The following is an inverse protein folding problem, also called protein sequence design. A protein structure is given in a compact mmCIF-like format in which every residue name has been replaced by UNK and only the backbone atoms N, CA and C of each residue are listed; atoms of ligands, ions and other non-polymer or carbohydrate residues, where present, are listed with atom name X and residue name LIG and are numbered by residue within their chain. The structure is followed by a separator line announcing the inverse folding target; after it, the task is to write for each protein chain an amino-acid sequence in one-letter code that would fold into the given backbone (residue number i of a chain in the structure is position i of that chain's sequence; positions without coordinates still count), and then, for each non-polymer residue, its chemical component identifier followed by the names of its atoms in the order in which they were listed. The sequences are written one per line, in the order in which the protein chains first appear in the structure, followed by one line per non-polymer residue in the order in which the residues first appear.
data_IF_295357450797
#
_entry.id   IF_295357450797
#
_cell.length_a   1.000
_cell.length_b   1.000
_cell.length_c   1.000
_cell.angle_alpha   90.00
_cell.angle_beta   90.00
_cell.angle_gamma   90.00
#
_symmetry.space_group_name_H-M   'P 1'
#
loop_
_entity.id
_entity.type
_entity.pdbx_description
1 polymer ?
#
# COMPACT_ATOMS: atom_id res chain seq x y z
N UNK A 1 29.94 -13.63 7.51
CA UNK A 1 28.78 -13.34 8.12
C UNK A 1 27.50 -14.57 7.90
N UNK A 2 27.27 -15.36 8.34
CA UNK A 2 26.15 -16.02 7.94
C UNK A 2 24.81 -15.16 8.26
N UNK A 3 23.89 -15.60 6.81
CA UNK A 3 22.99 -14.58 7.05
C UNK A 3 21.56 -15.74 7.72
N UNK A 4 21.04 -15.05 8.75
CA UNK A 4 19.85 -15.93 9.61
C UNK A 4 18.82 -15.37 8.27
N UNK A 5 18.02 -16.32 8.05
CA UNK A 5 17.09 -16.15 6.88
C UNK A 5 16.30 -15.38 7.99
N UNK A 6 15.48 -13.70 7.19
CA UNK A 6 14.88 -12.88 7.55
C UNK A 6 13.79 -13.53 7.61
N UNK A 7 12.86 -13.63 9.28
CA UNK A 7 11.59 -14.06 9.87
C UNK A 7 10.44 -12.89 9.40
N UNK A 8 9.99 -12.69 8.67
CA UNK A 8 8.37 -11.91 8.77
C UNK A 8 7.59 -12.67 9.33
N UNK A 9 6.89 -11.65 9.86
CA UNK A 9 5.38 -12.29 11.17
C UNK A 9 4.84 -11.67 10.00
N UNK A 10 3.46 -12.15 10.49
CA UNK A 10 2.34 -11.88 9.91
C UNK A 10 1.77 -10.48 10.15
N UNK A 11 2.15 -10.14 11.12
CA UNK A 11 1.66 -8.60 11.25
C UNK A 11 2.78 -7.63 10.20
N UNK A 12 3.83 -8.29 9.58
CA UNK A 12 4.94 -7.55 9.05
C UNK A 12 3.85 -8.00 7.75
N UNK A 13 3.91 -8.71 7.09
CA UNK A 13 3.02 -8.48 5.64
C UNK A 13 1.93 -8.12 5.98
N UNK A 14 0.98 -7.95 6.78
CA UNK A 14 0.02 -7.06 6.73
C UNK A 14 0.23 -5.67 6.60
N UNK A 15 1.09 -5.14 7.23
CA UNK A 15 1.58 -3.65 7.22
C UNK A 15 2.59 -3.14 5.80
N UNK A 16 2.86 -3.94 5.36
CA UNK A 16 3.37 -4.03 3.89
C UNK A 16 1.96 -3.52 3.02
N UNK A 17 0.97 -4.72 3.12
CA UNK A 17 0.12 -4.55 2.38
C UNK A 17 -0.42 -3.26 2.42
N UNK A 18 -1.07 -3.39 3.63
CA UNK A 18 -1.95 -1.81 3.99
C UNK A 18 -0.81 -0.16 3.45
N UNK A 19 0.01 -0.22 3.57
CA UNK A 19 1.37 0.45 3.06
C UNK A 19 0.95 0.55 1.50
N UNK A 20 0.70 -0.22 0.88
CA UNK A 20 1.00 -0.59 -0.84
C UNK A 20 -0.54 0.04 -1.19
N UNK A 21 -1.62 -0.51 -0.23
CA UNK A 21 -3.48 -0.01 -0.56
C UNK A 21 -3.41 1.52 0.01
N UNK A 22 -2.57 1.88 0.81
CA UNK A 22 -2.85 3.68 0.91
C UNK A 22 -2.05 4.72 -0.27
N UNK A 23 -1.36 3.98 -0.92
CA UNK A 23 -0.96 4.96 -2.46
C UNK A 23 -1.62 4.72 -3.49
N UNK A 24 -3.05 3.97 -3.67
CA UNK A 24 -3.67 3.84 -4.47
C UNK A 24 -3.16 3.19 -5.83
N UNK A 25 -1.78 2.47 -6.23
CA UNK A 25 -1.55 2.27 -7.16
C UNK A 25 -1.16 0.42 -6.73
N UNK A 26 -1.36 0.32 -8.25
CA UNK A 26 -1.12 -1.41 -8.17
C UNK A 26 0.56 -1.75 -7.99
N UNK A 27 0.43 -2.50 -7.28
CA UNK A 27 1.70 -2.60 -6.86
C UNK A 27 2.08 -4.45 -6.63
N UNK A 28 2.71 -5.36 -6.76
CA UNK A 28 3.02 -5.94 -6.82
C UNK A 28 4.17 -5.77 -5.20
N UNK A 29 3.55 -6.67 -4.21
CA UNK A 29 4.80 -7.00 -3.32
C UNK A 29 5.59 -8.53 -3.16
N UNK A 30 7.32 -8.38 -3.10
CA UNK A 30 7.71 -9.88 -2.97
C UNK A 30 8.33 -9.61 -1.34
N UNK A 31 8.49 -10.48 -0.31
CA UNK A 31 9.18 -10.33 0.85
C UNK A 31 10.37 -11.93 0.39
N UNK A 32 11.31 -11.27 0.52
CA UNK A 32 12.54 -12.12 0.00
C UNK A 32 13.05 -12.68 1.19
N UNK A 33 14.09 -13.82 0.91
CA UNK A 33 14.71 -14.34 2.23
C UNK A 33 15.60 -13.89 3.15
N UNK A 34 16.03 -12.93 2.24
CA UNK A 34 17.13 -12.29 2.95
C UNK A 34 16.42 -11.10 4.08
N UNK A 35 15.45 -10.69 3.73
CA UNK A 35 14.29 -9.33 4.55
C UNK A 35 14.27 -8.68 3.97
N UNK A 36 14.33 -8.40 2.65
CA UNK A 36 13.70 -6.83 1.92
C UNK A 36 12.44 -6.97 1.19
N UNK A 37 11.85 -6.00 1.29
CA UNK A 37 10.45 -5.87 0.84
C UNK A 37 10.74 -5.49 -0.92
N UNK A 38 10.44 -6.15 -2.03
CA UNK A 38 10.66 -5.64 -3.06
C UNK A 38 9.43 -5.36 -3.78
N UNK A 39 9.09 -3.84 -4.04
CA UNK A 39 7.61 -3.21 -4.41
C UNK A 39 7.89 -3.11 -5.90
N UNK A 40 7.25 -3.28 -6.86
CA UNK A 40 7.13 -3.42 -8.15
C UNK A 40 5.99 -2.90 -8.85
N UNK A 41 5.85 -1.57 -9.46
CA UNK A 41 4.78 -1.43 -10.04
C UNK A 41 4.05 -2.56 -10.70
N UNK A 42 3.06 -2.79 -11.05
CA UNK A 42 2.15 -3.82 -12.30
C UNK A 42 1.80 -2.73 -13.03
N UNK A 43 3.11 -2.98 -13.99
CA UNK A 43 3.12 -2.44 -15.36
C UNK A 43 1.49 -2.99 -16.67
N UNK A 44 0.74 -1.78 -16.47
CA UNK A 44 -0.34 -1.71 -17.40
C UNK A 44 -2.13 -1.89 -16.43
N UNK A 45 -1.53 -1.12 -14.85
CA UNK A 45 -2.95 -1.42 -14.65
C UNK A 45 -2.73 0.31 -14.35
N UNK A 46 -4.15 0.92 -14.33
CA UNK A 46 -4.62 1.87 -14.01
C UNK A 46 -4.32 3.21 -12.97
N UNK A 47 -3.31 3.89 -13.33
CA UNK A 47 -3.34 4.42 -12.00
C UNK A 47 -4.36 5.31 -11.50
N UNK A 48 -4.93 4.35 -10.29
CA UNK A 48 -6.01 5.62 -9.44
C UNK A 48 -5.11 6.13 -8.47
N UNK A 49 -5.69 7.65 -8.84
CA UNK A 49 -4.69 8.53 -7.40
C UNK A 49 -5.89 8.40 -6.84
N UNK A 50 -5.74 8.14 -5.86
CA UNK A 50 -6.95 8.20 -4.61
C UNK A 50 -6.04 9.10 -3.51
N UNK A 51 -7.14 10.30 -3.72
CA UNK A 51 -7.11 11.93 -2.71
C UNK A 51 -7.85 11.89 -2.08
N UNK A 52 -7.68 11.37 -0.47
CA UNK A 52 -7.96 11.26 0.83
C UNK A 52 -9.13 12.35 0.69
N UNK A 53 -8.45 13.57 0.02
CA UNK A 53 -9.47 14.79 0.69
C UNK A 53 -10.18 15.00 -0.09
N UNK A 54 -10.46 14.22 -1.35
CA UNK A 54 -11.39 14.82 -2.57
C UNK A 54 -13.04 14.37 -2.15
N UNK A 55 -12.72 12.68 -0.98
CA UNK A 55 -14.04 12.41 -0.65
C UNK A 55 -14.22 12.94 0.28
N UNK A 56 -14.06 13.67 1.40
CA UNK A 56 -14.19 14.96 2.25
C UNK A 56 -14.87 16.02 1.76
N UNK A 57 -15.02 16.19 0.26
CA UNK A 57 -15.31 17.47 -0.23
C UNK A 57 -17.14 17.16 -0.76
N UNK A 58 -17.61 15.79 -1.11
CA UNK A 58 -18.70 15.93 -1.73
C UNK A 58 -20.14 15.80 -0.26
N UNK A 59 -19.55 15.02 1.09
CA UNK A 59 -19.84 14.66 2.19
C UNK A 59 -20.45 16.28 3.13
N UNK A 60 -20.32 17.61 2.16
CA UNK A 60 -20.55 18.74 2.53
C UNK A 60 -21.64 18.76 2.35
N UNK A 61 -22.88 18.33 2.71
CA UNK A 61 -24.10 18.87 2.11
C UNK A 61 -24.51 20.30 3.16
N UNK A 62 -25.33 20.55 2.11
CA UNK A 62 -25.75 22.04 2.36
C UNK A 62 -26.85 22.30 3.33
N UNK A 63 -26.02 23.14 4.58
CA UNK A 63 -27.18 23.66 5.82
C UNK A 63 -27.90 24.21 5.10
N UNK A 64 -28.92 24.79 4.71
CA UNK A 64 -30.00 25.94 4.51
C UNK A 64 -29.79 26.57 6.30
N UNK A 65 -29.76 27.78 6.06
CA UNK A 65 -30.50 28.44 7.12
C UNK A 65 -31.75 28.71 7.53
#
# INVERSE_FOLDING_TARGET
MPRTAAKFRQADVARAIRAVEQTGAAMEVVLERDGRIRLTRATGAPMIFHDPRAELAEDAIEIEL
#
